data_IF_311876761844
#
_entry.id   IF_311876761844
#
_cell.length_a   1.000
_cell.length_b   1.000
_cell.length_c   1.000
_cell.angle_alpha   90.00
_cell.angle_beta   90.00
_cell.angle_gamma   90.00
#
_symmetry.space_group_name_H-M   'P 1'
#
loop_
_entity.id
_entity.type
_entity.pdbx_description
1 polymer ?
#
# COMPACT_ATOMS: atom_id res chain seq x y z
N UNK A 1 50.12 -15.99 -10.01
CA UNK A 1 49.02 -15.29 -10.46
C UNK A 1 47.50 -15.82 -9.67
N UNK A 2 47.34 -16.56 -10.59
CA UNK A 2 46.08 -17.42 -10.18
C UNK A 2 45.50 -17.93 -8.69
N UNK A 3 46.57 -18.61 -7.60
CA UNK A 3 46.37 -18.55 -6.59
C UNK A 3 46.12 -17.76 -6.18
N UNK A 4 46.79 -16.08 -5.75
CA UNK A 4 46.25 -14.59 -5.79
C UNK A 4 45.03 -14.50 -5.57
N UNK A 5 44.56 -14.20 -7.25
CA UNK A 5 42.92 -14.50 -7.63
C UNK A 5 42.15 -15.17 -6.47
N UNK A 6 42.64 -16.35 -6.54
CA UNK A 6 41.73 -17.46 -5.69
C UNK A 6 41.44 -17.23 -4.52
N UNK A 7 42.84 -16.58 -3.59
CA UNK A 7 42.79 -16.25 -2.39
C UNK A 7 41.46 -14.84 -2.08
N UNK A 8 41.69 -13.83 -3.26
CA UNK A 8 40.30 -12.88 -3.38
C UNK A 8 38.98 -13.14 -3.55
N UNK A 9 39.00 -14.01 -4.53
CA UNK A 9 37.83 -14.16 -5.30
C UNK A 9 36.71 -15.07 -4.22
N UNK A 10 37.86 -16.31 -4.15
CA UNK A 10 36.92 -17.04 -3.40
C UNK A 10 36.27 -17.09 -2.42
N UNK A 11 36.37 -16.20 -1.25
CA UNK A 11 35.81 -16.00 -0.19
C UNK A 11 34.49 -14.98 -0.82
N UNK A 12 34.40 -14.19 -1.74
CA UNK A 12 34.00 -13.38 -2.58
C UNK A 12 32.49 -14.91 -2.96
N UNK A 13 32.68 -15.66 -3.58
CA UNK A 13 32.11 -16.41 -4.51
C UNK A 13 31.48 -16.86 -3.70
N UNK A 14 32.42 -17.42 -2.44
CA UNK A 14 31.66 -18.34 -1.37
C UNK A 14 30.17 -17.49 -0.86
N UNK A 15 30.39 -16.22 0.08
CA UNK A 15 29.71 -15.60 0.42
C UNK A 15 27.93 -15.22 -0.24
N UNK A 16 28.81 -15.44 -1.71
CA UNK A 16 27.65 -14.89 -3.08
C UNK A 16 26.88 -16.33 -2.71
N UNK A 17 27.68 -17.38 -2.63
CA UNK A 17 26.67 -18.84 -2.94
C UNK A 17 25.74 -18.91 -1.48
N UNK A 18 25.95 -18.51 -0.33
CA UNK A 18 25.27 -18.52 0.89
C UNK A 18 24.46 -17.23 0.84
N UNK A 19 24.94 -16.34 0.28
CA UNK A 19 23.38 -15.66 0.08
C UNK A 19 22.57 -15.90 -0.48
N UNK A 20 23.22 -16.26 -1.72
CA UNK A 20 22.01 -17.35 -2.43
C UNK A 20 21.52 -18.34 -2.03
N UNK A 21 22.15 -19.38 -1.35
CA UNK A 21 21.58 -20.62 -0.40
C UNK A 21 20.55 -20.02 0.24
N UNK A 22 20.55 -19.02 1.49
CA UNK A 22 19.69 -18.27 2.65
C UNK A 22 18.25 -18.16 1.89
N UNK A 23 18.79 -17.43 0.34
CA UNK A 23 17.76 -16.37 -0.19
C UNK A 23 16.55 -18.09 -1.05
N UNK A 24 17.03 -19.28 -1.10
CA UNK A 24 16.11 -19.70 -2.07
C UNK A 24 16.00 -21.17 -1.10
N UNK A 25 16.94 -21.26 0.00
CA UNK A 25 16.47 -22.42 0.86
C UNK A 25 15.88 -22.47 2.06
N UNK A 26 16.53 -21.24 2.64
CA UNK A 26 15.82 -20.76 4.31
C UNK A 26 14.60 -20.92 4.33
N UNK A 27 13.88 -21.79 5.15
CA UNK A 27 12.44 -21.71 5.43
C UNK A 27 11.79 -20.72 5.64
N UNK A 28 11.03 -20.08 5.05
CA UNK A 28 10.53 -18.96 5.03
C UNK A 28 9.02 -19.11 5.64
N UNK A 29 8.53 -19.15 6.38
CA UNK A 29 7.15 -19.35 7.26
C UNK A 29 6.96 -17.58 8.12
N UNK A 30 6.57 -16.92 7.25
CA UNK A 30 5.91 -15.91 7.76
C UNK A 30 4.61 -16.48 9.13
N UNK A 31 4.72 -16.27 10.15
CA UNK A 31 3.49 -16.26 11.38
C UNK A 31 3.76 -15.20 12.16
N UNK A 32 2.12 -14.87 11.86
CA UNK A 32 1.77 -13.55 12.71
C UNK A 32 0.34 -14.19 13.28
N UNK A 33 0.32 -13.68 14.79
CA UNK A 33 -0.25 -14.07 15.70
C UNK A 33 -1.52 -12.80 15.88
N UNK A 34 -2.71 -12.92 15.19
CA UNK A 34 -3.67 -11.83 14.91
C UNK A 34 -4.65 -12.15 16.24
N UNK A 35 -4.19 -12.95 17.30
CA UNK A 35 -5.38 -12.96 17.89
C UNK A 35 -4.43 -12.04 19.14
N UNK A 36 -3.95 -11.83 19.39
CA UNK A 36 -2.95 -11.09 20.14
C UNK A 36 -3.28 -9.12 19.70
N UNK A 37 -3.30 -9.26 18.73
CA UNK A 37 -3.93 -7.66 18.05
C UNK A 37 -5.27 -8.06 17.99
N UNK A 38 -5.86 -7.27 18.78
CA UNK A 38 -7.58 -7.55 18.65
C UNK A 38 -8.00 -6.60 17.56
N UNK A 39 -7.22 -5.66 17.58
CA UNK A 39 -7.76 -4.46 16.71
C UNK A 39 -7.21 -4.06 15.62
N UNK A 40 -6.66 -5.29 14.74
CA UNK A 40 -6.46 -4.95 13.23
C UNK A 40 -4.90 -4.87 12.96
N UNK A 41 -4.58 -5.51 12.45
CA UNK A 41 -3.05 -5.42 11.35
C UNK A 41 -3.67 -4.10 10.59
N UNK A 42 -2.29 -3.07 11.51
CA UNK A 42 -2.28 -1.72 10.72
C UNK A 42 -1.12 -1.72 9.94
N UNK A 43 -0.44 -1.04 8.66
CA UNK A 43 0.08 -0.91 7.90
C UNK A 43 0.59 0.53 8.32
N UNK A 44 0.89 1.36 9.30
CA UNK A 44 1.30 2.44 9.80
C UNK A 44 2.95 2.73 9.66
N UNK A 45 3.60 2.28 8.83
CA UNK A 45 5.29 2.48 8.49
C UNK A 45 5.13 1.81 6.84
N UNK A 46 6.34 3.02 6.51
CA UNK A 46 6.59 2.66 5.18
C UNK A 46 7.31 1.65 4.84
N UNK A 47 7.65 0.23 5.63
CA UNK A 47 8.34 -1.07 5.40
C UNK A 47 6.67 -2.31 5.35
N UNK A 48 5.61 -1.76 6.35
CA UNK A 48 4.93 -2.57 5.98
C UNK A 48 4.20 -2.36 4.88
N UNK A 49 3.85 -0.83 4.52
CA UNK A 49 3.03 -0.79 3.28
C UNK A 49 3.74 -1.12 2.20
N UNK A 50 4.96 -1.42 1.76
CA UNK A 50 5.79 -2.16 0.78
C UNK A 50 6.00 -3.75 1.06
N UNK A 51 5.52 -4.24 1.97
CA UNK A 51 5.67 -5.47 2.61
C UNK A 51 4.39 -6.60 1.41
N UNK A 52 4.67 -7.57 0.58
CA UNK A 52 3.93 -8.10 0.17
C UNK A 52 3.27 -9.17 0.97
N UNK A 53 4.13 -9.60 1.70
CA UNK A 53 4.05 -10.76 2.51
C UNK A 53 2.84 -10.68 3.26
N UNK A 54 3.50 -10.19 4.38
CA UNK A 54 2.34 -9.53 5.53
C UNK A 54 1.14 -9.23 4.91
N UNK A 55 0.87 -8.31 4.10
CA UNK A 55 -0.35 -8.19 3.31
C UNK A 55 -1.25 -8.77 3.00
N UNK A 56 -0.14 -10.07 2.29
CA UNK A 56 -1.22 -11.57 1.44
C UNK A 56 -1.81 -12.16 2.70
N UNK A 57 -0.72 -12.20 3.82
CA UNK A 57 -1.31 -13.29 5.03
C UNK A 57 -2.54 -12.46 5.57
N UNK A 58 -2.31 -11.39 5.70
CA UNK A 58 -3.87 -10.97 6.59
C UNK A 58 -4.90 -10.56 5.73
N UNK A 59 -4.91 -10.66 4.19
CA UNK A 59 -5.86 -10.21 3.60
C UNK A 59 -6.61 -11.68 2.77
N UNK A 60 -5.96 -13.04 2.86
CA UNK A 60 -6.22 -14.43 3.00
C UNK A 60 -6.46 -14.93 4.37
N UNK A 61 -6.29 -14.04 6.05
CA UNK A 61 -6.81 -14.86 6.74
C UNK A 61 -8.32 -14.43 6.85
N UNK A 62 -9.24 -15.88 7.06
CA UNK A 62 -10.48 -16.00 6.96
C UNK A 62 -11.13 -15.86 8.31
N UNK A 63 -10.25 -16.09 9.48
CA UNK A 63 -10.73 -15.79 10.71
C UNK A 63 -11.37 -14.24 10.89
N UNK A 64 -9.91 -13.71 10.88
CA UNK A 64 -9.90 -11.76 11.43
C UNK A 64 -10.53 -10.96 10.23
N UNK A 65 -11.14 -11.66 8.96
CA UNK A 65 -11.39 -10.99 7.70
C UNK A 65 -11.33 -9.42 7.82
N UNK A 66 -9.91 -9.32 6.98
CA UNK A 66 -9.44 -8.34 6.98
C UNK A 66 -10.08 -7.56 5.87
N UNK A 67 -10.49 -6.16 6.07
CA UNK A 67 -10.88 -5.46 5.13
C UNK A 67 -9.88 -4.69 4.66
N UNK A 68 -9.07 -4.43 3.39
CA UNK A 68 -7.95 -3.35 3.06
C UNK A 68 -8.74 -1.86 2.77
N UNK A 69 -8.31 -1.07 3.43
CA UNK A 69 -8.52 0.71 3.77
C UNK A 69 -6.82 1.29 2.95
N UNK A 70 -7.59 1.01 1.45
CA UNK A 70 -6.49 2.47 1.06
C UNK A 70 -6.75 3.45 1.11
N UNK A 71 -5.29 4.53 1.24
CA UNK A 71 -5.51 5.94 1.74
C UNK A 71 -4.28 6.68 1.84
N UNK A 72 -3.99 7.76 2.72
CA UNK A 72 -2.67 8.17 2.91
C UNK A 72 -2.97 8.60 4.42
N UNK A 73 -2.08 9.87 4.89
CA UNK A 73 -2.38 10.35 6.28
C UNK A 73 -3.30 10.32 6.96
N UNK A 74 -4.60 10.04 6.01
CA UNK A 74 -6.19 9.97 7.25
C UNK A 74 -5.65 8.90 8.08
N UNK A 75 -5.18 7.60 7.57
CA UNK A 75 -4.97 6.42 8.47
C UNK A 75 -4.44 6.81 9.60
N UNK A 76 -3.66 8.02 9.92
CA UNK A 76 -2.65 8.29 10.97
C UNK A 76 -3.58 9.62 11.89
N UNK A 77 -4.90 9.67 11.60
CA UNK A 77 -5.56 10.54 12.09
C UNK A 77 -6.57 9.79 13.53
N UNK A 78 -5.88 9.94 14.80
CA UNK A 78 -6.60 8.54 15.49
C UNK A 78 -7.64 9.97 16.39
N UNK A 79 -8.89 9.92 15.04
CA UNK A 79 -10.37 10.53 15.86
C UNK A 79 -10.94 9.54 16.40
N UNK A 80 -12.09 9.85 16.90
CA UNK A 80 -13.34 8.68 17.72
C UNK A 80 -14.03 8.12 16.23
N UNK A 81 -13.64 8.84 15.04
CA UNK A 81 -14.61 8.28 14.17
C UNK A 81 -13.88 7.17 13.66
N UNK A 82 -12.48 7.04 13.90
CA UNK A 82 -11.44 6.22 12.70
C UNK A 82 -12.04 4.66 12.85
N UNK A 83 -11.85 4.07 11.48
CA UNK A 83 -12.86 3.04 11.56
C UNK A 83 -12.48 1.69 12.22
N UNK A 84 -10.71 1.59 12.77
CA UNK A 84 -9.92 0.42 13.91
C UNK A 84 -11.21 1.02 15.01
N UNK A 85 -12.01 2.47 15.30
CA UNK A 85 -12.29 2.81 17.09
C UNK A 85 -13.70 2.07 16.68
N UNK A 86 -14.32 2.21 15.48
CA UNK A 86 -15.75 1.81 15.15
C UNK A 86 -15.92 0.19 15.23
N UNK A 87 -14.81 -0.28 14.74
CA UNK A 87 -14.54 -1.77 14.23
C UNK A 87 -14.78 -2.26 15.50
N UNK A 88 -13.54 -1.99 16.89
CA UNK A 88 -13.80 -2.19 17.84
C UNK A 88 -14.92 -1.84 18.73
N UNK A 89 -15.33 -0.73 18.72
CA UNK A 89 -16.42 -0.31 19.87
C UNK A 89 -17.53 -0.88 19.35
N UNK A 90 -18.22 -1.22 18.45
CA UNK A 90 -19.33 -2.05 18.08
C UNK A 90 -19.08 -3.43 17.24
N UNK A 91 -18.14 -3.76 17.89
CA UNK A 91 -17.85 -5.22 17.31
C UNK A 91 -18.09 -6.21 16.11
N UNK A 92 -17.21 -5.14 15.40
CA UNK A 92 -17.70 -5.41 13.52
C UNK A 92 -17.61 -6.63 13.35
N UNK A 93 -18.00 -7.67 12.47
CA UNK A 93 -18.22 -8.83 11.98
C UNK A 93 -16.20 -8.22 10.46
N UNK A 94 -15.42 -7.83 11.13
CA UNK A 94 -14.43 -7.33 9.90
C UNK A 94 -13.34 -6.42 11.04
N UNK A 95 -12.27 -6.84 10.70
CA UNK A 95 -11.33 -6.14 10.72
C UNK A 95 -10.55 -4.77 9.74
N UNK A 96 -10.21 -3.43 9.86
CA UNK A 96 -9.78 -2.41 8.85
C UNK A 96 -8.21 -2.68 8.95
N UNK A 97 -7.63 -2.89 7.63
CA UNK A 97 -6.00 -3.04 7.39
C UNK A 97 -5.67 -1.54 6.49
N UNK A 98 -5.27 -1.28 7.38
CA UNK A 98 -4.89 0.29 6.48
C UNK A 98 -3.68 0.25 5.90
N UNK A 99 -4.19 0.53 4.45
CA UNK A 99 -2.73 0.62 3.64
C UNK A 99 -2.53 2.06 2.88
N UNK A 100 -2.35 3.01 4.19
CA UNK A 100 -2.17 4.47 3.81
C UNK A 100 -0.83 5.27 4.65
N UNK A 101 -0.30 6.16 4.33
CA UNK A 101 1.00 6.73 4.89
C UNK A 101 1.36 8.02 4.17
N UNK A 102 1.50 8.91 5.10
CA UNK A 102 1.82 10.37 5.04
C UNK A 102 2.64 10.53 3.73
N UNK A 103 2.10 11.32 2.76
CA UNK A 103 2.88 11.22 1.46
C UNK A 103 2.18 9.82 0.41
N UNK A 104 1.93 9.29 0.79
CA UNK A 104 1.39 8.20 -0.35
C UNK A 104 -0.28 8.84 -0.75
N UNK A 105 0.14 8.65 -2.73
CA UNK A 105 -0.75 9.06 -3.22
C UNK A 105 -1.49 7.95 -4.14
N UNK A 106 -2.46 8.14 -5.23
CA UNK A 106 -2.98 6.71 -5.42
C UNK A 106 -2.13 6.26 -6.64
N UNK A 107 -0.42 6.68 -7.15
CA UNK A 107 0.04 5.85 -7.90
C UNK A 107 0.32 4.89 -7.06
N UNK A 108 0.98 5.27 -6.09
CA UNK A 108 1.71 4.17 -4.85
C UNK A 108 0.47 3.33 -4.04
N UNK A 109 -0.67 3.73 -4.19
CA UNK A 109 -1.67 2.64 -4.40
C UNK A 109 -2.01 1.70 -5.64
N UNK A 110 -1.76 2.39 -6.52
CA UNK A 110 -2.03 1.40 -7.38
C UNK A 110 -0.82 0.48 -7.59
N UNK A 111 0.12 0.74 -7.19
CA UNK A 111 1.65 -0.32 -7.56
C UNK A 111 1.36 -1.12 -6.25
N UNK A 112 0.91 -0.49 -5.21
CA UNK A 112 0.47 -1.71 -3.63
C UNK A 112 -0.45 -2.84 -3.93
N UNK A 113 -1.45 -2.16 -5.09
CA UNK A 113 -2.73 -3.32 -5.45
C UNK A 113 -2.13 -4.24 -6.00
N UNK A 114 -1.47 -4.10 -7.17
CA UNK A 114 -1.01 -4.45 -8.41
C UNK A 114 -0.28 -5.89 -7.46
N UNK A 115 0.14 -5.41 -6.10
CA UNK A 115 1.45 -6.72 -5.35
C UNK A 115 1.09 -7.66 -5.21
N UNK A 116 -0.86 -7.60 -4.84
CA UNK A 116 -1.36 -8.35 -3.90
C UNK A 116 -2.88 -8.22 -4.94
N UNK A 117 -2.70 -8.28 -6.04
CA UNK A 117 -4.13 -8.15 -6.73
C UNK A 117 -4.95 -9.74 -6.64
N UNK A 118 -4.05 -10.67 -6.70
CA UNK A 118 -5.20 -11.82 -6.39
C UNK A 118 -5.93 -11.87 -4.88
N UNK A 119 -5.10 -11.14 -3.66
CA UNK A 119 -5.96 -11.06 -2.33
C UNK A 119 -6.80 -10.43 -2.60
N UNK A 120 -6.89 -9.47 -3.39
CA UNK A 120 -7.98 -8.41 -3.57
C UNK A 120 -9.37 -8.56 -4.37
N UNK A 121 -9.44 -10.01 -5.16
CA UNK A 121 -10.25 -10.55 -5.99
C UNK A 121 -11.40 -10.65 -5.44
N UNK A 122 -12.32 -10.46 -5.41
CA UNK A 122 -14.10 -10.74 -5.00
C UNK A 122 -13.79 -10.27 -3.24
N UNK A 123 -13.28 -9.27 -2.95
CA UNK A 123 -13.20 -8.56 -1.74
C UNK A 123 -13.88 -6.88 -1.87
N UNK A 124 -14.20 -6.95 -0.16
CA UNK A 124 -14.68 -5.36 0.11
C UNK A 124 -13.43 -4.71 0.28
N UNK A 125 -13.04 -3.45 -0.22
CA UNK A 125 -11.91 -2.73 -0.40
C UNK A 125 -12.40 -1.18 0.06
N UNK A 126 -11.73 -0.31 0.90
CA UNK A 126 -12.48 0.93 0.83
C UNK A 126 -11.38 1.78 0.33
N UNK A 127 -11.26 2.80 -0.32
CA UNK A 127 -10.55 3.43 -1.21
C UNK A 127 -10.70 4.97 -0.76
N UNK A 128 -10.19 5.39 0.02
CA UNK A 128 -9.83 6.81 0.27
C UNK A 128 -9.21 7.77 -0.56
N UNK A 129 -9.69 8.87 -1.66
CA UNK A 129 -9.37 9.44 -2.55
C UNK A 129 -9.26 11.13 -1.80
N UNK A 130 -8.20 11.52 -1.53
CA UNK A 130 -7.60 12.70 -0.97
C UNK A 130 -7.52 14.17 -1.88
N UNK A 131 -8.51 15.41 -1.54
CA UNK A 131 -8.12 16.38 -2.04
C UNK A 131 -7.18 16.59 -2.86
N UNK A 132 -5.52 16.50 -1.80
CA UNK A 132 -4.55 16.68 -1.67
C UNK A 132 -3.86 16.15 -2.93
N UNK A 133 -4.24 14.91 -3.42
CA UNK A 133 -3.36 14.18 -4.31
C UNK A 133 -3.56 15.21 -5.78
N UNK A 134 -4.39 16.24 -5.62
CA UNK A 134 -5.00 16.74 -7.14
C UNK A 134 -4.26 18.26 -7.14
N UNK A 135 -3.26 18.29 -7.20
CA UNK A 135 -2.57 19.59 -7.08
C UNK A 135 -1.76 20.50 -8.63
N UNK A 136 -1.52 21.14 -8.31
CA UNK A 136 -0.62 21.40 -9.96
C UNK A 136 0.94 21.21 -10.11
N UNK A 137 1.45 21.05 -8.66
CA UNK A 137 2.77 20.48 -8.65
C UNK A 137 2.59 18.86 -8.99
N UNK A 138 1.12 18.09 -8.54
CA UNK A 138 1.43 17.12 -8.97
C UNK A 138 2.34 16.28 -7.33
N UNK A 139 2.56 14.51 -7.93
CA UNK A 139 3.42 13.70 -6.74
C UNK A 139 4.94 14.32 -6.74
N UNK A 140 5.70 13.88 -5.30
CA UNK A 140 6.12 14.26 -5.30
C UNK A 140 7.53 12.80 -5.51
N UNK A 141 8.74 13.01 -6.28
CA UNK A 141 9.27 11.92 -6.46
C UNK A 141 9.83 11.32 -5.65
N UNK A 142 10.21 12.10 -4.25
CA UNK A 142 10.91 11.33 -2.81
C UNK A 142 9.95 10.36 -2.05
N UNK A 143 8.80 11.38 -2.30
CA UNK A 143 7.25 10.57 -1.56
C UNK A 143 7.02 9.80 -2.18
N UNK A 144 6.89 9.89 -3.68
CA UNK A 144 6.50 8.14 -4.21
C UNK A 144 7.77 6.97 -4.07
N UNK A 145 9.15 7.37 -4.29
CA UNK A 145 10.26 6.47 -3.68
C UNK A 145 10.36 5.62 -2.57
N UNK A 146 10.14 6.98 -1.64
CA UNK A 146 9.75 6.23 -0.88
C UNK A 146 8.90 4.78 -0.28
N UNK A 147 7.80 4.58 -0.84
CA UNK A 147 6.64 3.38 -1.00
C UNK A 147 6.75 2.68 -2.06
N UNK A 148 7.79 2.67 -3.14
CA UNK A 148 7.98 1.78 -4.16
C UNK A 148 8.88 0.79 -3.94
N UNK A 149 8.67 -0.41 -4.43
CA UNK A 149 9.85 -1.53 -4.49
C UNK A 149 9.89 -2.25 -5.40
N UNK A 150 10.97 -2.82 -5.73
CA UNK A 150 11.41 -4.33 -6.57
C UNK A 150 9.85 -4.83 -7.17
N UNK A 151 9.59 -5.51 -5.78
CA UNK A 151 8.40 -6.43 -6.20
C UNK A 151 7.20 -5.53 -6.43
N UNK A 152 6.87 -4.27 -6.21
CA UNK A 152 5.61 -3.89 -6.68
C UNK A 152 5.86 -4.12 -8.47
N UNK A 153 7.38 -3.38 -8.72
CA UNK A 153 7.62 -3.23 -10.58
C UNK A 153 7.10 -4.21 -10.76
N UNK A 154 7.90 -5.62 -9.90
CA UNK A 154 7.69 -6.89 -11.10
C UNK A 154 6.34 -7.33 -11.16
N UNK A 155 5.75 -7.39 -10.31
CA UNK A 155 4.18 -7.23 -9.79
C UNK A 155 3.32 -6.59 -11.19
N UNK A 156 3.59 -4.97 -11.14
CA UNK A 156 3.04 -4.24 -11.98
C UNK A 156 3.25 -4.84 -14.08
N UNK A 157 4.85 -5.07 -13.90
CA UNK A 157 5.13 -5.54 -15.24
C UNK A 157 4.60 -6.81 -15.36
N UNK A 158 4.82 -7.57 -14.80
CA UNK A 158 3.98 -9.01 -14.90
C UNK A 158 2.92 -9.30 -15.23
N UNK A 159 1.60 -8.46 -15.01
CA UNK A 159 0.63 -8.30 -14.88
C UNK A 159 0.34 -8.20 -16.60
N UNK A 160 0.62 -6.49 -16.79
CA UNK A 160 0.64 -6.04 -18.77
C UNK A 160 -0.75 -6.01 -18.95
N UNK A 161 -1.48 -5.43 -18.30
CA UNK A 161 -3.35 -5.15 -18.68
C UNK A 161 -3.16 -4.57 -20.22
N UNK A 162 -2.25 -3.78 -20.73
CA UNK A 162 -2.01 -2.83 -21.58
C UNK A 162 -3.37 -1.94 -21.79
N UNK A 163 -3.57 -1.56 -20.26
CA UNK A 163 -4.75 -0.76 -20.79
C UNK A 163 -4.03 0.44 -20.41
N UNK A 164 -4.98 1.60 -20.45
CA UNK A 164 -4.68 3.10 -20.51
C UNK A 164 -4.41 3.34 -19.76
N UNK A 165 -4.96 2.43 -18.17
CA UNK A 165 -4.30 3.10 -16.42
C UNK A 165 -3.16 2.44 -16.17
N UNK A 166 -2.42 1.58 -16.99
CA UNK A 166 -1.04 0.86 -16.90
C UNK A 166 0.29 1.82 -17.62
N UNK A 167 -0.54 2.38 -19.10
CA UNK A 167 0.35 3.16 -19.85
C UNK A 167 0.68 4.28 -18.53
N UNK A 168 -0.63 4.81 -18.83
CA UNK A 168 0.03 6.19 -17.84
C UNK A 168 0.70 6.14 -16.31
N UNK A 169 0.50 5.01 -16.12
CA UNK A 169 1.60 4.29 -14.66
C UNK A 169 2.48 4.14 -14.35
N UNK A 170 2.77 3.58 -16.18
CA UNK A 170 4.43 3.25 -16.33
C UNK A 170 5.12 4.79 -16.60
N UNK A 171 4.41 5.33 -17.65
CA UNK A 171 4.75 7.15 -17.82
C UNK A 171 5.41 8.18 -17.06
N UNK A 172 4.34 7.75 -15.44
CA UNK A 172 4.45 8.31 -14.36
C UNK A 172 5.87 7.79 -13.59
N UNK A 173 5.72 6.53 -13.46
CA UNK A 173 7.00 6.15 -13.18
C UNK A 173 7.76 5.94 -13.50
N UNK A 174 8.39 6.31 -14.54
CA UNK A 174 9.42 6.77 -15.43
C UNK A 174 10.02 8.44 -14.95
N UNK A 175 8.57 9.02 -15.03
CA UNK A 175 9.36 10.50 -14.66
C UNK A 175 9.39 10.43 -13.19
N UNK A 176 8.57 9.58 -12.09
CA UNK A 176 9.13 10.14 -10.96
C UNK A 176 9.99 9.11 -10.22
N UNK A 177 10.88 7.89 -11.04
CA UNK A 177 11.56 7.47 -10.75
C UNK A 177 12.78 6.85 -12.27
N UNK A 178 13.32 8.19 -12.64
CA UNK A 178 13.57 7.63 -13.93
C UNK A 178 15.10 6.71 -14.36
N UNK A 179 15.66 6.12 -12.84
CA UNK A 179 16.71 5.30 -12.88
C UNK A 179 16.67 4.19 -12.07
N UNK A 180 14.81 3.61 -12.33
CA UNK A 180 14.21 2.52 -12.09
C UNK A 180 15.07 1.45 -12.78
N UNK A 181 15.02 0.73 -11.97
CA UNK A 181 15.25 -1.28 -12.59
C UNK A 181 14.46 -1.52 -13.86
N UNK A 182 14.79 -1.77 -14.25
CA UNK A 182 14.44 -2.66 -15.83
C UNK A 182 12.80 -1.36 -16.40
N UNK A 183 13.70 -0.47 -16.51
CA UNK A 183 13.36 0.91 -17.29
C UNK A 183 13.14 0.74 -18.91
N UNK A 184 13.82 -0.40 -19.99
CA UNK A 184 13.41 -0.29 -20.84
C UNK A 184 12.01 -1.18 -21.05
N UNK A 185 12.22 -2.03 -19.81
CA UNK A 185 10.65 -2.93 -19.82
C UNK A 185 9.11 -2.07 -19.41
N UNK A 186 9.50 -0.97 -18.75
CA UNK A 186 8.72 0.17 -18.08
C UNK A 186 8.18 1.01 -19.55
N UNK A 187 9.84 1.50 -20.32
CA UNK A 187 9.17 2.35 -21.16
C UNK A 187 8.36 1.10 -22.53
N UNK A 188 8.69 0.08 -22.73
CA UNK A 188 7.79 -0.68 -23.65
C UNK A 188 6.28 -0.76 -23.36
N UNK A 189 5.99 -0.66 -22.02
CA UNK A 189 4.68 -0.23 -21.70
C UNK A 189 4.09 1.18 -21.57
N UNK A 190 4.65 1.94 -21.32
CA UNK A 190 4.63 3.64 -21.53
C UNK A 190 4.37 4.04 -23.23
N UNK A 191 4.79 3.04 -24.10
CA UNK A 191 4.94 3.18 -25.59
C UNK A 191 3.44 2.22 -25.95
N UNK A 192 3.15 1.47 -25.21
CA UNK A 192 2.41 0.32 -25.64
C UNK A 192 2.89 -0.89 -26.25
N UNK A 193 4.61 -0.55 -26.09
CA UNK A 193 5.16 -1.90 -26.99
C UNK A 193 4.82 -3.69 -26.10
N UNK A 194 5.07 -4.45 -26.94
CA UNK A 194 4.30 -5.91 -26.31
C UNK A 194 5.92 -5.98 -25.37
N UNK A 195 5.83 -6.83 -24.51
CA UNK A 195 7.11 -7.09 -24.20
C UNK A 195 7.81 -8.68 -24.50
N UNK A 196 9.20 -8.92 -25.15
CA UNK A 196 9.61 -10.31 -25.82
C UNK A 196 9.26 -11.14 -24.77
N UNK A 197 9.62 -12.54 -25.32
CA UNK A 197 9.57 -13.66 -24.49
C UNK A 197 10.69 -13.32 -23.51
N UNK A 198 11.92 -13.30 -23.67
CA UNK A 198 13.15 -12.63 -23.10
C UNK A 198 12.75 -11.78 -22.18
N UNK A 199 12.20 -10.83 -22.41
CA UNK A 199 11.63 -9.66 -21.05
C UNK A 199 10.55 -10.42 -19.96
N UNK A 200 9.77 -11.06 -20.71
CA UNK A 200 8.90 -12.02 -19.60
C UNK A 200 9.20 -13.06 -18.39
N UNK A 201 10.55 -13.92 -19.42
CA UNK A 201 11.14 -14.89 -18.63
C UNK A 201 11.86 -13.91 -17.09
N UNK A 202 12.43 -12.39 -17.84
CA UNK A 202 13.66 -12.24 -17.17
C UNK A 202 12.83 -11.19 -15.67
N UNK A 203 11.20 -10.72 -16.45
CA UNK A 203 10.36 -10.19 -15.10
C UNK A 203 10.08 -11.50 -14.30
N UNK A 204 9.59 -12.88 -14.92
CA UNK A 204 9.13 -13.68 -14.11
C UNK A 204 10.41 -14.32 -12.97
N UNK A 205 11.60 -13.84 -13.60
CA UNK A 205 12.66 -14.81 -12.79
C UNK A 205 12.88 -13.47 -11.47
N UNK A 206 13.41 -12.34 -11.80
CA UNK A 206 13.26 -11.02 -11.22
C UNK A 206 12.32 -11.34 -9.73
N UNK A 207 10.66 -11.17 -10.23
CA UNK A 207 9.39 -11.13 -9.17
C UNK A 207 9.96 -12.74 -8.43
N UNK A 208 10.44 -13.78 -8.48
CA UNK A 208 10.33 -14.92 -7.77
C UNK A 208 11.87 -14.44 -6.26
N UNK A 209 12.44 -13.40 -7.08
CA UNK A 209 13.98 -13.40 -5.98
C UNK A 209 12.79 -12.37 -4.99
N UNK A 210 12.30 -10.98 -5.71
CA UNK A 210 11.90 -10.37 -4.97
C UNK A 210 11.48 -10.53 -4.10
N UNK A 211 10.00 -11.99 -4.52
CA UNK A 211 9.08 -12.31 -3.51
C UNK A 211 9.78 -13.66 -2.11
N UNK A 212 10.86 -13.50 -2.75
CA UNK A 212 11.69 -14.45 -1.65
C UNK A 212 12.29 -13.80 -0.89
N UNK A 213 12.84 -12.38 -1.10
CA UNK A 213 13.43 -11.27 -0.06
C UNK A 213 12.03 -11.29 0.56
N UNK A 214 11.41 -10.38 0.07
CA UNK A 214 10.15 -9.96 1.31
C UNK A 214 9.75 -10.59 1.99
N UNK A 215 9.60 -12.14 1.33
CA UNK A 215 9.12 -13.16 2.25
C UNK A 215 10.00 -13.35 3.70
N UNK A 216 11.49 -13.37 3.51
CA UNK A 216 12.38 -13.35 4.45
C UNK A 216 12.60 -12.43 5.41
N UNK A 217 12.26 -10.92 4.87
CA UNK A 217 12.52 -9.88 5.32
C UNK A 217 11.24 -9.46 6.43
N UNK A 218 10.43 -10.50 5.92
CA UNK A 218 8.75 -9.82 6.67
C UNK A 218 8.73 -10.37 8.08
N UNK A 219 9.73 -11.36 8.81
CA UNK A 219 9.94 -11.65 9.66
C UNK A 219 10.45 -10.50 10.69
N UNK A 220 10.85 -9.99 10.21
CA UNK A 220 11.80 -8.54 10.62
C UNK A 220 11.71 -7.10 10.70
N UNK A 221 10.35 -7.49 10.01
CA UNK A 221 9.45 -6.11 9.96
C UNK A 221 7.99 -6.18 10.94
N UNK A 222 7.83 -5.37 12.00
CA UNK A 222 6.86 -4.89 12.14
C UNK A 222 5.61 -5.04 11.96
N UNK A 223 4.86 -5.97 12.05
CA UNK A 223 2.97 -5.94 11.36
C UNK A 223 2.49 -4.89 12.53
N UNK A 224 2.73 -4.14 12.61
CA UNK A 224 2.15 -3.24 12.99
C UNK A 224 2.48 -2.05 14.16
N UNK A 225 2.10 -0.73 14.29
CA UNK A 225 2.72 0.60 14.85
C UNK A 225 2.14 -0.16 16.70
N UNK A 226 3.12 -0.30 17.45
CA UNK A 226 2.74 -0.32 18.75
C UNK A 226 2.11 0.03 19.61
N UNK A 227 1.88 1.93 19.31
CA UNK A 227 1.22 2.78 19.89
C UNK A 227 -0.18 3.03 19.54
N UNK A 228 -0.25 2.23 18.65
CA UNK A 228 -1.91 2.24 18.13
C UNK A 228 -3.66 1.49 18.65
N UNK A 229 -3.01 0.14 19.08
CA UNK A 229 -3.76 -0.06 20.23
C UNK A 229 -4.50 0.88 21.46
N UNK A 230 -3.17 1.62 21.90
CA UNK A 230 -3.44 2.20 22.68
C UNK A 230 -4.46 3.84 22.71
N UNK A 231 -3.87 3.91 21.09
CA UNK A 231 -5.15 5.08 20.54
C UNK A 231 -6.11 4.43 20.59
N UNK A 232 -6.88 3.21 20.07
CA UNK A 232 -8.26 2.97 19.85
C UNK A 232 -8.68 2.93 21.01
N UNK A 233 -7.85 2.35 21.88
CA UNK A 233 -8.68 1.96 23.90
C UNK A 233 -8.68 3.61 24.00
N UNK A 234 -8.06 5.02 23.88
CA UNK A 234 -8.02 6.20 24.03
C UNK A 234 -9.52 6.79 24.05
N UNK A 235 -9.97 6.72 22.63
CA UNK A 235 -11.22 6.71 21.80
C UNK A 235 -12.72 6.26 22.03
N UNK A 236 -12.90 4.84 22.63
CA UNK A 236 -13.76 4.43 22.46
C UNK A 236 -14.59 5.06 23.57
N UNK A 237 -14.07 5.83 24.51
CA UNK A 237 -14.91 6.18 25.86
C UNK A 237 -15.92 7.34 25.32
N UNK A 238 -15.19 7.76 24.01
CA UNK A 238 -16.08 9.11 22.91
C UNK A 238 -17.32 8.72 22.32
N UNK A 239 -17.49 7.42 22.05
CA UNK A 239 -18.43 6.99 21.50
C UNK A 239 -19.81 6.29 22.09
N UNK A 240 -20.72 6.87 21.39
CA UNK A 240 -22.27 6.13 22.33
C UNK A 240 -22.01 4.87 22.03
N UNK A 241 -22.77 4.37 23.51
CA UNK A 241 -22.83 2.50 23.29
C UNK A 241 -23.60 2.09 22.52
N UNK A 242 -24.67 2.24 21.87
CA UNK A 242 -25.43 2.17 21.00
C UNK A 242 -24.90 2.72 19.86
N UNK A 243 -24.76 1.47 18.78
CA UNK A 243 -24.41 2.40 17.31
C UNK A 243 -25.77 3.17 16.87
N UNK A 244 -25.46 4.59 16.23
CA UNK A 244 -26.80 5.45 15.61
C UNK A 244 -25.69 6.28 14.66
N UNK A 245 -26.50 6.27 14.02
CA UNK A 245 -25.79 7.44 13.05
C UNK A 245 -25.93 9.16 13.60
N UNK A 246 -26.97 9.18 13.92
CA UNK A 246 -27.07 10.54 14.35
C UNK A 246 -25.99 11.23 15.43
N UNK A 247 -26.07 10.01 16.35
CA UNK A 247 -24.94 10.48 17.48
C UNK A 247 -23.42 10.48 17.33
N UNK A 248 -23.38 9.58 16.10
CA UNK A 248 -21.90 9.82 15.15
C UNK A 248 -21.87 11.23 14.39
N UNK A 249 -22.87 11.54 14.02
CA UNK A 249 -22.88 12.79 13.58
C UNK A 249 -22.34 13.92 14.38
N UNK A 250 -22.97 13.41 15.50
CA UNK A 250 -22.83 14.85 16.71
C UNK A 250 -21.42 14.41 17.45
N UNK A 251 -20.84 13.26 17.23
CA UNK A 251 -19.35 12.85 17.53
C UNK A 251 -18.20 13.69 16.47
N UNK A 252 -18.82 13.44 15.10
CA UNK A 252 -18.15 13.48 14.09
C UNK A 252 -18.46 15.53 14.17
N UNK A 253 -18.90 15.89 14.20
CA UNK A 253 -19.34 17.47 14.25
C UNK A 253 -18.24 18.24 15.52
N UNK A 254 -18.13 17.85 16.77
CA UNK A 254 -17.25 17.94 18.02
C UNK A 254 -15.63 17.57 17.55
N UNK A 255 -15.56 16.72 16.50
CA UNK A 255 -14.29 16.22 16.33
C UNK A 255 -13.48 17.26 15.62
N UNK A 256 -14.66 17.59 14.02
CA UNK A 256 -14.33 18.39 13.33
C UNK A 256 -14.23 20.16 13.67
N UNK A 257 -14.85 20.29 14.66
CA UNK A 257 -14.57 21.60 15.20
C UNK A 257 -12.97 21.76 16.40
N UNK A 258 -12.59 20.61 17.26
CA UNK A 258 -11.22 20.53 17.49
C UNK A 258 -10.43 20.74 16.39
N UNK A 259 -10.30 20.10 15.37
CA UNK A 259 -9.29 20.03 14.22
C UNK A 259 -8.95 21.42 13.40
N UNK A 260 -10.20 21.95 13.29
CA UNK A 260 -10.76 23.39 12.28
C UNK A 260 -10.08 24.23 12.92
N UNK A 261 -9.31 24.52 13.90
CA UNK A 261 -8.88 25.86 14.44
C UNK A 261 -7.31 26.33 14.32
N UNK A 262 -6.56 25.12 13.35
CA UNK A 262 -4.86 25.50 13.30
C UNK A 262 -4.78 25.47 12.08
N UNK A 263 -5.10 24.63 11.29
CA UNK A 263 -4.45 24.44 10.19
C UNK A 263 -4.96 24.39 8.85
N UNK A 264 -5.23 25.81 8.33
CA UNK A 264 -5.61 25.97 6.79
C UNK A 264 -4.47 25.31 6.38
N UNK A 265 -4.16 24.18 5.75
CA UNK A 265 -3.20 23.67 5.57
C UNK A 265 -2.53 23.76 3.59
N UNK A 266 -3.24 25.78 3.52
CA UNK A 266 -3.19 25.86 2.21
C UNK A 266 -3.35 25.78 1.01
N UNK A 267 -4.57 24.91 1.17
CA UNK A 267 -5.28 23.73 0.53
C UNK A 267 -6.15 25.02 -0.36
N UNK A 268 -6.02 26.04 -0.28
CA UNK A 268 -5.84 27.40 -1.32
C UNK A 268 -6.73 27.26 -2.51
N UNK A 269 -7.65 27.52 -3.07
CA UNK A 269 -8.11 27.88 -4.85
C UNK A 269 -7.06 27.07 -5.87
N UNK A 270 -6.15 26.26 -5.21
CA UNK A 270 -5.13 25.36 -6.22
C UNK A 270 -5.57 23.79 -6.33
N UNK A 271 -6.79 23.69 -6.11
CA UNK A 271 -7.64 22.16 -5.96
C UNK A 271 -7.89 22.32 -8.08
N UNK A 272 -7.45 21.39 -8.18
CA UNK A 272 -8.24 20.88 -9.65
C UNK A 272 -9.24 20.35 -9.89
N UNK A 273 -10.23 20.83 -9.37
CA UNK A 273 -11.67 20.11 -9.50
C UNK A 273 -11.80 19.33 -10.74
N UNK A 274 -11.10 19.79 -11.56
CA UNK A 274 -11.23 18.83 -13.37
C UNK A 274 -10.63 17.65 -13.17
N UNK A 275 -9.33 17.36 -12.42
CA UNK A 275 -8.91 16.13 -12.46
C UNK A 275 -9.33 15.84 -11.45
N UNK A 276 -9.68 15.77 -10.59
CA UNK A 276 -11.05 14.92 -9.37
C UNK A 276 -12.15 14.35 -10.53
N UNK A 277 -12.66 15.15 -11.31
CA UNK A 277 -14.05 15.15 -11.31
C UNK A 277 -13.45 14.11 -12.89
N UNK A 278 -12.39 13.94 -13.45
CA UNK A 278 -12.20 13.11 -14.69
C UNK A 278 -11.65 11.83 -13.73
N UNK A 279 -10.30 11.55 -12.89
CA UNK A 279 -10.30 10.32 -12.42
C UNK A 279 -11.88 9.70 -11.74
N UNK A 280 -12.98 10.39 -10.91
CA UNK A 280 -14.10 9.78 -10.74
C UNK A 280 -14.96 9.13 -11.78
N UNK A 281 -15.23 10.11 -13.11
CA UNK A 281 -15.69 9.79 -13.91
C UNK A 281 -15.19 8.06 -14.35
N UNK A 282 -13.84 8.27 -14.13
CA UNK A 282 -13.04 7.07 -14.72
C UNK A 282 -13.50 5.75 -13.60
N UNK A 283 -13.25 5.83 -12.41
CA UNK A 283 -13.76 4.91 -11.68
C UNK A 283 -15.21 4.36 -11.82
N UNK A 284 -16.13 5.75 -12.12
CA UNK A 284 -16.97 4.97 -12.60
C UNK A 284 -17.63 4.14 -13.89
N UNK A 285 -16.93 4.34 -14.65
CA UNK A 285 -16.98 3.75 -16.03
C UNK A 285 -16.28 2.39 -16.07
N UNK A 286 -15.30 2.16 -14.71
CA UNK A 286 -14.98 0.95 -14.08
C UNK A 286 -16.51 0.16 -13.74
N UNK A 287 -16.75 -1.23 -14.72
CA UNK A 287 -17.98 -2.17 -14.24
C UNK A 287 -17.85 -2.65 -13.00
N UNK A 288 -17.02 -2.14 -11.72
CA UNK A 288 -16.75 -2.37 -10.09
C UNK A 288 -17.41 -1.46 -9.83
N UNK A 289 -18.59 -2.29 -8.78
CA UNK A 289 -19.18 -1.88 -7.68
C UNK A 289 -18.26 -0.94 -6.85
N UNK A 290 -18.54 0.09 -7.06
CA UNK A 290 -17.99 1.33 -5.96
C UNK A 290 -18.76 1.82 -5.62
N UNK A 291 -19.03 1.71 -4.03
CA UNK A 291 -19.79 2.51 -3.39
C UNK A 291 -19.02 3.95 -2.90
N UNK A 292 -19.07 4.50 -3.69
CA UNK A 292 -18.63 6.05 -3.28
C UNK A 292 -19.08 6.71 -2.01
N UNK A 293 -18.24 7.14 -1.21
CA UNK A 293 -18.33 8.36 -0.05
C UNK A 293 -17.72 9.39 -0.17
N UNK A 294 -18.59 10.41 -0.33
CA UNK A 294 -17.72 11.84 -0.67
C UNK A 294 -17.79 12.47 0.39
N UNK A 295 -16.28 12.60 1.07
CA UNK A 295 -15.90 13.27 2.48
C UNK A 295 -16.76 15.00 1.93
N UNK A 296 -17.30 15.65 2.94
CA UNK A 296 -17.57 17.22 2.28
C UNK A 296 -16.41 17.88 2.68
#
# INVERSE_FOLDING_TARGET
MLKRLWLILGPVFCALLMVVALLFFYPINYNHNYESEKRSAVTLTAENFKNRTQKSKALTDEEHRFVPFFGSSEWLRFDSLHPAVLAEKYDRSYRPYFLGQRGAASLNQYFGMQQILPQLENKTAVYVVSPQWFTKKGYDASAFQQYFNSDQLTSFLRQQSGDRAAQYAAQRLLQLYPNIAMKDNVQKLANRQKLTSFDRSFIRFMARINRREDAFFSNFVAANNDNYEKFVLSKLKNLPDKFSYDALEEVGTEEAKKNTSSNDLGIENKFYKNRLKKALKRLKGSQRNLSYVQSP
#
